data_IF_544585122849
#
_entry.id   IF_544585122849
#
_cell.length_a   1.000
_cell.length_b   1.000
_cell.length_c   1.000
_cell.angle_alpha   90.00
_cell.angle_beta   90.00
_cell.angle_gamma   90.00
#
_symmetry.space_group_name_H-M   'P 1'
#
loop_
_entity.id
_entity.type
_entity.pdbx_description
1 polymer ?
#
# COMPACT_ATOMS: atom_id res chain seq x y z
N UNK A 1 38.44 5.08 42.14
CA UNK A 1 38.32 4.44 41.27
C UNK A 1 36.80 4.37 40.46
N UNK A 2 36.81 5.26 39.44
CA UNK A 2 35.69 4.87 39.00
C UNK A 2 34.47 4.31 38.37
N UNK A 3 34.00 3.70 38.68
CA UNK A 3 33.40 2.34 38.00
C UNK A 3 31.89 3.18 36.23
N UNK A 4 32.92 3.18 35.61
CA UNK A 4 32.12 3.56 33.96
C UNK A 4 31.09 2.66 34.00
N UNK A 5 29.69 2.71 34.36
CA UNK A 5 28.58 1.79 34.02
C UNK A 5 28.22 1.80 32.63
N UNK A 6 28.96 0.97 31.68
CA UNK A 6 28.77 0.68 30.40
C UNK A 6 26.81 0.98 30.48
N UNK A 7 25.83 1.76 29.63
CA UNK A 7 24.35 1.49 29.84
C UNK A 7 24.53 0.38 28.72
N UNK A 8 24.26 -1.08 28.85
CA UNK A 8 23.62 -1.59 27.85
C UNK A 8 22.63 -0.66 26.72
N UNK A 9 23.20 -0.88 25.26
CA UNK A 9 22.72 -0.18 24.26
C UNK A 9 21.08 -1.27 24.11
N UNK A 10 20.31 -0.97 24.30
CA UNK A 10 18.60 -1.75 23.98
C UNK A 10 18.63 -1.95 22.84
N UNK A 11 18.75 -3.68 21.96
CA UNK A 11 19.04 -3.98 20.76
C UNK A 11 17.82 -3.18 20.28
N UNK A 12 17.80 -2.76 18.83
CA UNK A 12 16.77 -1.61 18.60
C UNK A 12 15.82 -3.39 17.52
N UNK A 13 14.45 -3.16 18.52
CA UNK A 13 13.91 -3.80 17.76
C UNK A 13 13.42 -3.53 16.31
N UNK A 14 13.48 -5.12 15.46
CA UNK A 14 12.79 -4.37 13.92
C UNK A 14 11.28 -4.30 14.22
N UNK A 15 10.55 -3.30 13.26
CA UNK A 15 9.56 -2.88 13.46
C UNK A 15 8.87 -3.67 12.82
N UNK A 16 7.58 -4.43 12.72
CA UNK A 16 6.84 -5.59 11.63
C UNK A 16 5.57 -4.87 10.75
N UNK A 17 5.76 -3.51 11.14
CA UNK A 17 4.37 -2.73 10.35
C UNK A 17 5.33 -3.03 8.41
N UNK A 18 6.31 -2.31 8.52
CA UNK A 18 6.49 -2.80 6.74
C UNK A 18 6.07 -3.99 6.19
N UNK A 19 6.68 -5.11 6.96
CA UNK A 19 5.67 -6.13 6.50
C UNK A 19 4.05 -6.20 5.88
N UNK A 20 3.98 -5.77 6.94
CA UNK A 20 2.16 -5.79 7.12
C UNK A 20 1.82 -4.96 5.80
N UNK A 21 2.23 -3.57 5.48
CA UNK A 21 1.81 -2.64 4.79
C UNK A 21 2.29 -3.17 3.40
N UNK A 22 3.51 -3.65 3.40
CA UNK A 22 3.72 -4.26 1.83
C UNK A 22 3.10 -5.57 1.62
N UNK A 23 2.74 -6.44 2.70
CA UNK A 23 2.31 -7.72 2.32
C UNK A 23 0.29 -7.23 1.70
N UNK A 24 0.25 -6.61 2.20
CA UNK A 24 -1.76 -5.93 2.24
C UNK A 24 -1.17 -5.22 0.72
N UNK A 25 -0.14 -4.53 0.79
CA UNK A 25 0.12 -3.60 -1.19
C UNK A 25 -0.01 -4.67 -2.06
N UNK A 26 0.95 -6.19 -1.92
CA UNK A 26 1.03 -6.81 -2.93
C UNK A 26 -0.61 -7.68 -2.86
N UNK A 27 -0.99 -7.93 -2.13
CA UNK A 27 -2.50 -8.42 -2.11
C UNK A 27 -3.40 -7.46 -2.55
N UNK A 28 -3.62 -6.13 -2.97
CA UNK A 28 -4.61 -5.50 -3.07
C UNK A 28 -4.23 -5.12 -4.47
N UNK A 29 -2.99 -5.88 -5.27
CA UNK A 29 -2.74 -6.09 -7.01
C UNK A 29 -4.08 -6.71 -7.39
N UNK A 30 -4.16 -7.78 -6.57
CA UNK A 30 -5.10 -8.41 -6.91
C UNK A 30 -6.89 -7.96 -7.57
N UNK A 31 -6.94 -6.86 -6.58
CA UNK A 31 -7.89 -6.43 -6.77
C UNK A 31 -8.32 -5.68 -7.99
N UNK A 32 -7.19 -4.94 -8.05
CA UNK A 32 -6.42 -3.84 -9.68
C UNK A 32 -6.71 -4.58 -10.06
N UNK A 33 -6.03 -6.09 -10.69
CA UNK A 33 -6.21 -7.24 -11.62
C UNK A 33 -7.53 -7.44 -11.55
N UNK A 34 -8.01 -7.63 -11.00
CA UNK A 34 -9.62 -8.29 -11.51
C UNK A 34 -10.86 -7.21 -11.86
N UNK A 35 -10.12 -5.55 -11.69
CA UNK A 35 -10.84 -4.62 -11.81
C UNK A 35 -11.17 -4.86 -13.75
N UNK A 36 -10.22 -5.34 -14.51
CA UNK A 36 -10.93 -5.76 -15.99
C UNK A 36 -12.12 -6.66 -16.13
N UNK A 37 -12.63 -7.59 -14.92
CA UNK A 37 -14.30 -7.74 -14.90
C UNK A 37 -15.27 -6.70 -14.77
N UNK A 38 -15.07 -5.60 -15.01
CA UNK A 38 -16.30 -4.64 -14.33
C UNK A 38 -15.46 -3.49 -15.25
N UNK A 39 -14.69 -2.76 -15.34
CA UNK A 39 -13.89 -1.36 -15.76
C UNK A 39 -13.49 -1.76 -17.34
N UNK A 40 -13.78 -0.28 -18.71
CA UNK A 40 -13.31 -0.82 -19.43
C UNK A 40 -11.18 -0.69 -19.50
N UNK A 41 -11.01 -1.02 -20.58
CA UNK A 41 -9.20 -1.53 -20.98
C UNK A 41 -8.41 0.19 -20.25
N UNK A 42 -8.89 1.08 -20.44
CA UNK A 42 -8.12 2.16 -20.48
C UNK A 42 -8.20 2.35 -18.90
N UNK A 43 -9.14 2.22 -18.25
CA UNK A 43 -9.15 2.70 -16.63
C UNK A 43 -8.80 1.26 -16.36
N UNK A 44 -8.60 0.19 -16.46
CA UNK A 44 -7.66 -0.72 -15.87
C UNK A 44 -6.22 -0.22 -15.49
N UNK A 45 -5.79 0.05 -17.05
CA UNK A 45 -4.35 0.78 -16.87
C UNK A 45 -4.39 1.96 -16.10
N UNK A 46 -5.36 2.84 -15.83
CA UNK A 46 -4.99 4.19 -15.18
C UNK A 46 -5.26 3.42 -13.71
N UNK A 47 -5.73 2.37 -12.96
CA UNK A 47 -5.89 2.66 -11.92
C UNK A 47 -4.38 1.28 -11.40
N UNK A 48 -4.00 0.39 -12.64
CA UNK A 48 -2.71 -0.06 -12.47
C UNK A 48 -1.68 0.56 -11.99
N UNK A 49 -1.68 2.01 -13.22
CA UNK A 49 -0.65 2.96 -12.28
C UNK A 49 -0.71 3.47 -11.07
N UNK A 50 -1.66 4.04 -11.07
CA UNK A 50 -2.04 4.59 -9.76
C UNK A 50 -1.66 3.24 -8.20
N UNK A 51 -2.28 2.01 -8.18
CA UNK A 51 -1.46 0.79 -7.81
C UNK A 51 0.02 0.99 -7.88
N UNK A 52 1.06 1.34 -8.74
CA UNK A 52 2.52 1.24 -8.93
C UNK A 52 3.01 2.52 -8.22
N UNK A 53 2.39 3.93 -8.76
CA UNK A 53 2.45 5.12 -7.73
C UNK A 53 2.40 4.89 -6.12
N UNK A 54 1.79 3.63 -5.76
CA UNK A 54 1.55 3.51 -4.19
C UNK A 54 2.65 2.27 -3.63
N UNK A 55 2.72 1.43 -4.67
CA UNK A 55 3.62 0.20 -4.56
C UNK A 55 4.82 1.37 -4.63
N UNK A 56 5.63 1.73 -5.38
CA UNK A 56 6.68 2.97 -5.47
C UNK A 56 7.01 3.95 -3.95
N UNK A 57 5.87 4.44 -3.62
CA UNK A 57 5.90 5.01 -2.37
C UNK A 57 6.25 4.60 -1.04
N UNK A 58 5.72 3.24 -0.98
CA UNK A 58 5.89 1.92 -0.11
C UNK A 58 7.29 1.47 0.02
N UNK A 59 7.61 1.25 -1.10
CA UNK A 59 9.29 0.98 -1.47
C UNK A 59 9.99 2.22 -1.40
N UNK A 60 9.87 3.59 -1.56
CA UNK A 60 10.50 4.80 -1.21
C UNK A 60 10.51 5.50 0.47
N UNK A 61 9.06 4.24 1.20
CA UNK A 61 8.91 4.80 2.32
C UNK A 61 9.34 3.83 3.58
N UNK A 62 10.00 2.77 3.00
CA UNK A 62 10.03 1.15 4.10
C UNK A 62 11.01 1.26 4.75
N UNK A 63 12.21 2.20 4.86
CA UNK A 63 13.50 2.69 5.88
C UNK A 63 12.80 4.18 6.22
N UNK A 64 12.33 5.10 5.95
CA UNK A 64 12.40 6.42 6.29
C UNK A 64 11.01 6.38 7.41
N UNK A 65 9.78 5.56 7.01
CA UNK A 65 8.64 5.45 7.31
C UNK A 65 8.00 4.55 7.58
N UNK A 66 8.30 3.14 8.52
CA UNK A 66 8.37 2.06 8.20
C UNK A 66 6.73 1.92 8.59
N UNK A 67 5.87 2.51 9.53
CA UNK A 67 5.23 2.44 10.23
C UNK A 67 3.66 3.17 9.19
N UNK A 68 3.93 4.25 8.34
CA UNK A 68 2.74 4.84 7.40
C UNK A 68 2.81 3.57 6.87
N UNK A 69 3.80 2.19 6.21
CA UNK A 69 3.21 1.52 4.60
C UNK A 69 1.86 0.89 4.70
N UNK A 70 1.12 0.35 6.55
CA UNK A 70 -0.18 -0.04 6.66
C UNK A 70 -1.52 1.20 5.65
N UNK A 71 -1.13 2.10 5.93
CA UNK A 71 -2.16 3.30 5.62
C UNK A 71 -1.91 3.46 4.54
N UNK A 72 -0.88 3.48 3.50
CA UNK A 72 -0.61 3.47 2.30
C UNK A 72 -1.55 2.07 1.32
N UNK A 73 -1.11 1.05 2.10
CA UNK A 73 -1.85 0.06 1.36
C UNK A 73 -3.40 0.20 1.67
N UNK A 74 -4.18 0.11 3.09
CA UNK A 74 -5.07 0.38 3.12
C UNK A 74 -6.13 1.78 2.38
N UNK A 75 -5.35 2.57 2.09
CA UNK A 75 -5.53 3.69 1.32
C UNK A 75 -6.24 3.25 -0.09
N UNK A 76 -5.31 2.43 -1.03
CA UNK A 76 -4.80 1.72 -2.28
C UNK A 76 -6.44 1.00 -1.84
N UNK A 77 -6.67 0.40 -1.46
CA UNK A 77 -8.02 -0.36 -1.23
C UNK A 77 -9.16 0.28 -0.87
N UNK A 78 -9.23 1.40 -0.25
CA UNK A 78 -10.19 2.32 -0.15
C UNK A 78 -10.48 2.75 -1.47
N UNK A 79 -9.37 3.34 -2.11
CA UNK A 79 -9.45 4.33 -3.23
C UNK A 79 -9.73 3.47 -4.63
N UNK A 80 -9.11 2.25 -4.56
CA UNK A 80 -10.12 1.39 -5.39
C UNK A 80 -10.90 1.08 -5.40
N UNK A 81 -11.72 0.75 -4.40
CA UNK A 81 -13.27 0.78 -4.27
C UNK A 81 -14.27 1.82 -4.91
N UNK A 82 -13.89 2.88 -4.20
CA UNK A 82 -14.16 4.36 -4.53
C UNK A 82 -14.23 4.56 -6.06
N UNK A 83 -13.29 4.17 -6.66
CA UNK A 83 -13.01 4.45 -7.97
C UNK A 83 -13.82 3.29 -8.81
N UNK A 84 -13.63 2.05 -8.41
CA UNK A 84 -14.81 1.05 -9.48
C UNK A 84 -16.41 1.51 -9.27
N UNK A 85 -16.59 1.93 -7.95
CA UNK A 85 -17.86 2.70 -7.56
C UNK A 85 -18.71 3.55 -8.46
N UNK A 86 -17.44 4.71 -8.71
CA UNK A 86 -17.82 5.66 -8.98
C UNK A 86 -17.93 5.59 -10.51
N UNK A 87 -17.29 4.75 -10.86
CA UNK A 87 -16.89 4.39 -12.65
C UNK A 87 -18.39 3.63 -13.33
N UNK A 88 -18.79 2.66 -12.00
CA UNK A 88 -20.87 2.02 -12.67
C UNK A 88 -21.25 3.19 -12.17
N UNK A 89 -21.15 4.25 -10.92
CA UNK A 89 -22.35 5.10 -11.14
C UNK A 89 -22.50 6.32 -12.33
N UNK A 90 -21.30 6.79 -12.33
CA UNK A 90 -21.39 7.97 -13.42
C UNK A 90 -20.77 7.56 -14.85
N UNK A 91 -19.98 6.69 -14.85
CA UNK A 91 -19.35 6.01 -16.37
C UNK A 91 -20.04 4.80 -17.00
N UNK A 92 -21.22 4.32 -16.22
CA UNK A 92 -21.65 3.32 -16.20
C UNK A 92 -21.06 2.07 -16.88
N UNK A 93 -19.63 1.51 -15.94
CA UNK A 93 -18.66 0.96 -16.15
C UNK A 93 -19.88 -0.34 -15.45
N UNK A 94 -19.88 -1.64 -16.29
CA UNK A 94 -20.37 -2.83 -16.03
C UNK A 94 -19.64 -3.85 -16.67
N UNK A 95 -19.31 -4.94 -16.21
CA UNK A 95 -19.27 -6.06 -17.01
C UNK A 95 -19.31 -6.47 -18.33
#
# INVERSE_FOLDING_TARGET
MFRRRRRATRPRLISPWPFVGMGLMAASLFLYGASGLLAPPWAVVALLVVWLVLFVLCCRWWTPHPDRLPFVALFAVVFWFAALSAGGAFLGWSA
#
